data_IF_989237629997
#
_entry.id   IF_989237629997
#
_cell.length_a   1.000
_cell.length_b   1.000
_cell.length_c   1.000
_cell.angle_alpha   90.00
_cell.angle_beta   90.00
_cell.angle_gamma   90.00
#
_symmetry.space_group_name_H-M   'P 1'
#
loop_
_entity.id
_entity.type
_entity.pdbx_description
1 polymer ?
#
# COMPACT_ATOMS: atom_id res chain seq x y z
N UNK A 1 25.02 15.33 -18.70
CA UNK A 1 24.78 15.19 -19.96
C UNK A 1 22.89 14.64 -20.76
N UNK A 2 22.67 14.03 -21.01
CA UNK A 2 21.29 13.89 -22.23
C UNK A 2 21.44 12.13 -22.43
N UNK A 3 20.30 11.45 -22.74
CA UNK A 3 20.15 9.66 -23.18
C UNK A 3 19.53 10.48 -24.27
N UNK A 4 20.39 9.68 -25.82
CA UNK A 4 19.28 9.65 -26.52
C UNK A 4 20.40 8.95 -27.91
N UNK A 5 19.97 7.59 -28.05
CA UNK A 5 19.64 6.33 -27.24
C UNK A 5 21.08 6.27 -25.89
N UNK A 6 22.15 6.87 -26.27
CA UNK A 6 23.11 6.54 -25.69
C UNK A 6 23.14 7.66 -24.41
N UNK A 7 23.99 7.57 -23.18
CA UNK A 7 24.91 8.35 -22.76
C UNK A 7 25.65 9.72 -23.23
N UNK A 8 24.74 10.77 -23.42
CA UNK A 8 25.99 11.75 -24.19
C UNK A 8 25.78 13.09 -23.06
N UNK A 9 27.53 12.92 -22.87
CA UNK A 9 27.67 14.09 -22.15
C UNK A 9 27.53 15.50 -22.74
N UNK A 10 26.38 16.58 -22.02
CA UNK A 10 26.61 17.82 -22.15
C UNK A 10 26.94 19.02 -21.46
N UNK A 11 27.39 20.14 -21.57
CA UNK A 11 27.76 21.11 -21.00
C UNK A 11 26.76 21.85 -19.86
N UNK A 12 25.58 21.72 -20.49
CA UNK A 12 24.52 22.23 -19.75
C UNK A 12 23.36 21.91 -20.19
N UNK A 13 22.29 21.70 -18.93
CA UNK A 13 20.72 21.33 -19.19
C UNK A 13 19.95 23.14 -19.10
N UNK A 14 19.55 23.21 -19.91
CA UNK A 14 18.48 24.52 -19.85
C UNK A 14 16.85 23.76 -19.51
N UNK A 15 16.17 25.20 -19.57
CA UNK A 15 14.86 24.93 -18.64
C UNK A 15 13.96 24.56 -19.82
N UNK A 16 13.28 23.38 -18.84
CA UNK A 16 12.24 22.01 -19.69
C UNK A 16 12.98 20.61 -20.24
N UNK A 17 14.61 20.78 -20.46
CA UNK A 17 15.51 19.38 -20.92
C UNK A 17 15.67 18.90 -19.28
N UNK A 18 15.32 17.25 -20.07
CA UNK A 18 16.07 16.54 -18.91
C UNK A 18 17.04 15.85 -19.05
N UNK A 19 17.43 15.26 -18.32
CA UNK A 19 19.24 14.60 -18.46
C UNK A 19 19.43 13.97 -16.98
N UNK A 20 20.72 13.70 -16.95
CA UNK A 20 21.31 13.16 -16.20
C UNK A 20 22.57 14.17 -15.47
N UNK A 21 22.68 13.45 -13.81
CA UNK A 21 24.00 14.49 -13.37
C UNK A 21 24.40 13.82 -13.00
N UNK A 22 26.04 13.03 -13.02
CA UNK A 22 27.22 12.49 -11.98
C UNK A 22 27.56 13.32 -10.91
N UNK A 23 26.41 13.16 -9.85
CA UNK A 23 27.16 13.87 -8.63
C UNK A 23 28.51 13.37 -7.65
N UNK A 24 28.88 12.53 -8.37
CA UNK A 24 29.96 11.70 -7.42
C UNK A 24 29.60 11.40 -5.66
N UNK A 25 28.27 11.94 -5.40
CA UNK A 25 28.13 11.32 -3.82
C UNK A 25 28.32 9.87 -3.68
N UNK A 26 28.67 9.25 -2.65
CA UNK A 26 29.01 8.01 -2.25
C UNK A 26 28.15 7.56 -1.58
N UNK A 27 26.91 7.89 -1.58
CA UNK A 27 25.46 7.40 -0.64
C UNK A 27 24.33 8.15 -1.19
N UNK A 28 24.07 7.53 -1.53
CA UNK A 28 22.08 7.47 -2.40
C UNK A 28 21.24 7.85 -1.78
N UNK A 29 21.33 7.61 -0.33
CA UNK A 29 20.34 7.80 0.33
C UNK A 29 20.31 9.46 1.02
N UNK A 30 21.61 9.98 0.53
CA UNK A 30 21.84 11.65 0.16
C UNK A 30 20.94 12.39 -0.60
N UNK A 31 20.04 11.56 -1.16
CA UNK A 31 19.47 12.70 -2.75
C UNK A 31 18.23 11.59 -3.16
N UNK A 32 17.23 12.04 -2.66
CA UNK A 32 15.91 11.67 -3.08
C UNK A 32 15.08 12.13 -4.23
N UNK A 33 14.46 11.39 -4.85
CA UNK A 33 13.27 11.37 -5.72
C UNK A 33 12.54 12.63 -5.45
N UNK A 34 12.73 14.27 -6.55
CA UNK A 34 12.14 15.48 -5.92
C UNK A 34 13.08 16.44 -5.24
N UNK A 35 13.75 15.92 -4.95
CA UNK A 35 15.33 16.68 -4.74
C UNK A 35 15.74 17.65 -5.52
N UNK A 36 15.41 19.33 -5.11
CA UNK A 36 16.11 20.37 -5.72
C UNK A 36 17.34 20.86 -5.63
N UNK A 37 17.92 20.52 -7.01
CA UNK A 37 19.50 20.79 -7.31
C UNK A 37 19.71 22.63 -7.54
N UNK A 38 20.31 22.69 -6.74
CA UNK A 38 20.79 24.21 -6.53
C UNK A 38 22.31 24.79 -6.69
N UNK A 39 22.82 25.77 -7.21
CA UNK A 39 24.29 26.45 -6.74
C UNK A 39 24.63 26.43 -5.81
N UNK A 40 25.88 25.77 -5.01
CA UNK A 40 26.59 26.04 -3.70
C UNK A 40 26.76 27.25 -3.47
N UNK A 41 27.17 28.39 -4.71
CA UNK A 41 27.74 29.55 -4.40
C UNK A 41 26.33 30.86 -4.04
N UNK A 42 25.15 30.31 -4.50
CA UNK A 42 23.89 30.89 -4.61
C UNK A 42 22.76 30.26 -4.21
N UNK A 43 22.59 29.30 -3.08
CA UNK A 43 21.10 28.24 -2.99
C UNK A 43 20.19 29.11 -3.74
N UNK A 44 19.18 28.45 -3.55
CA UNK A 44 17.51 28.68 -4.13
C UNK A 44 16.94 28.89 -2.01
N UNK A 45 16.04 29.25 -2.18
CA UNK A 45 15.89 29.64 -0.59
C UNK A 45 14.98 28.76 -0.70
N UNK A 46 13.83 27.98 -0.90
CA UNK A 46 13.19 27.03 -1.25
C UNK A 46 13.39 25.94 -2.83
N UNK A 47 12.94 24.53 -2.04
CA UNK A 47 12.96 23.46 -3.21
C UNK A 47 11.79 24.16 -4.59
N UNK A 48 12.18 23.36 -5.38
CA UNK A 48 10.95 23.48 -6.27
C UNK A 48 9.60 23.02 -5.90
N UNK A 49 8.50 23.24 -6.28
CA UNK A 49 7.24 22.55 -5.78
C UNK A 49 6.57 21.66 -6.54
N UNK A 50 5.82 21.02 -6.25
CA UNK A 50 5.21 19.80 -7.15
C UNK A 50 5.86 18.17 -6.85
N UNK A 51 6.65 18.09 -6.00
CA UNK A 51 7.49 16.66 -5.30
C UNK A 51 6.89 16.77 -3.77
N UNK A 52 6.12 15.72 -3.46
CA UNK A 52 5.37 14.85 -2.64
C UNK A 52 6.51 13.60 -2.36
N UNK A 53 6.70 13.35 -1.19
CA UNK A 53 7.25 12.06 -0.78
C UNK A 53 6.08 11.20 -0.50
N UNK A 54 6.18 9.84 -1.57
CA UNK A 54 5.01 9.06 -1.49
C UNK A 54 4.91 8.32 -0.02
N UNK A 55 3.15 8.36 0.02
CA UNK A 55 3.10 7.75 1.75
C UNK A 55 2.46 6.48 1.42
N UNK A 56 3.15 5.56 1.96
CA UNK A 56 2.60 4.10 1.88
C UNK A 56 0.99 4.01 2.04
N UNK A 57 0.25 3.28 1.61
CA UNK A 57 -0.97 3.02 1.57
C UNK A 57 -1.88 1.61 2.22
N UNK A 58 -0.54 0.86 2.01
CA UNK A 58 -0.65 -1.12 2.23
C UNK A 58 0.46 -0.97 2.99
N UNK A 59 0.41 -1.89 4.01
CA UNK A 59 1.79 -2.38 4.88
C UNK A 59 1.43 -3.91 4.92
N UNK A 60 2.68 -5.01 4.77
CA UNK A 60 2.62 -6.37 5.01
C UNK A 60 3.71 -6.84 5.74
N UNK A 61 3.69 -7.88 6.74
CA UNK A 61 5.11 -8.17 6.68
C UNK A 61 5.72 -9.36 6.30
N UNK A 62 6.92 -8.97 5.70
CA UNK A 62 7.84 -10.08 5.02
C UNK A 62 8.41 -10.68 5.63
N UNK A 63 8.49 -11.91 5.70
CA UNK A 63 9.60 -13.06 6.59
C UNK A 63 10.43 -14.31 5.81
N UNK A 64 11.45 -14.16 6.04
CA UNK A 64 12.23 -15.46 5.04
C UNK A 64 11.58 -16.67 5.70
N UNK A 65 11.34 -17.95 5.02
CA UNK A 65 11.12 -18.95 5.16
C UNK A 65 12.18 -19.19 6.07
N UNK A 66 13.36 -19.52 5.80
CA UNK A 66 14.44 -19.61 6.75
C UNK A 66 14.72 -18.37 7.60
N UNK A 67 14.85 -18.45 8.54
CA UNK A 67 15.46 -17.01 9.51
C UNK A 67 16.73 -17.27 9.42
N UNK A 68 17.34 -18.05 8.86
CA UNK A 68 19.01 -17.54 8.60
C UNK A 68 19.24 -16.55 7.50
N UNK A 69 18.09 -16.34 6.26
CA UNK A 69 17.90 -15.73 5.66
C UNK A 69 18.24 -14.21 5.48
N UNK A 70 17.36 -13.69 6.86
CA UNK A 70 16.61 -12.41 7.64
C UNK A 70 18.33 -11.42 6.87
N UNK A 71 19.34 -11.40 7.48
CA UNK A 71 20.68 -10.31 6.55
C UNK A 71 19.90 -10.46 5.14
N UNK A 72 20.33 -11.29 4.99
CA UNK A 72 20.25 -11.06 2.76
C UNK A 72 18.83 -10.90 2.59
N UNK A 73 17.85 -11.01 3.58
CA UNK A 73 16.80 -10.06 2.74
C UNK A 73 16.93 -8.58 3.32
N UNK A 74 17.14 -8.23 4.70
CA UNK A 74 17.51 -6.98 5.02
C UNK A 74 18.63 -6.18 3.56
N UNK A 75 19.64 -6.64 3.44
CA UNK A 75 20.37 -6.14 2.25
C UNK A 75 19.43 -6.06 0.95
N UNK A 76 18.74 -7.12 0.68
CA UNK A 76 18.09 -6.90 -0.39
C UNK A 76 17.06 -5.64 -0.74
N UNK A 77 16.59 -5.52 0.49
CA UNK A 77 15.50 -4.68 0.62
C UNK A 77 16.19 -3.22 0.79
N UNK A 78 17.77 -3.16 0.93
CA UNK A 78 18.89 -1.86 0.97
C UNK A 78 18.79 -1.36 -0.22
N UNK A 79 19.04 -2.89 -1.19
CA UNK A 79 19.27 -2.65 -2.89
C UNK A 79 17.94 -2.02 -3.32
N UNK A 80 16.68 -2.30 -3.24
CA UNK A 80 15.57 -2.36 -3.43
C UNK A 80 15.10 -0.71 -3.52
N UNK A 81 15.52 -0.49 -2.48
CA UNK A 81 15.14 0.93 -1.88
C UNK A 81 15.79 1.92 -2.77
N UNK A 82 17.30 1.45 -3.17
CA UNK A 82 18.05 2.49 -4.67
C UNK A 82 16.94 2.72 -5.63
N UNK A 83 16.58 2.33 -6.02
CA UNK A 83 15.66 2.00 -6.95
C UNK A 83 13.92 2.92 -6.88
N UNK A 84 13.97 2.58 -5.74
CA UNK A 84 11.85 2.46 -5.47
C UNK A 84 11.91 3.40 -3.79
N UNK A 85 11.82 4.59 -4.20
CA UNK A 85 12.03 5.46 -3.23
C UNK A 85 10.22 5.59 -1.91
N UNK A 86 9.55 4.20 -2.60
CA UNK A 86 7.64 4.32 -2.03
C UNK A 86 8.48 3.47 -1.51
N UNK A 87 9.27 2.14 -1.38
CA UNK A 87 9.71 1.10 -0.33
C UNK A 87 9.74 1.38 1.05
N UNK A 88 9.04 1.51 1.90
CA UNK A 88 9.75 1.94 3.92
C UNK A 88 9.48 0.56 3.84
N UNK A 89 10.55 0.07 5.00
CA UNK A 89 10.60 -0.77 5.65
C UNK A 89 11.51 -0.76 7.42
N UNK A 90 10.59 -1.44 7.93
CA UNK A 90 11.44 -1.35 9.74
C UNK A 90 11.00 -2.88 9.88
N UNK A 91 12.57 -3.06 10.77
CA UNK A 91 12.26 -4.64 11.14
C UNK A 91 11.36 -4.69 12.49
N UNK A 92 10.45 -6.03 12.20
CA UNK A 92 9.53 -6.61 12.63
C UNK A 92 9.99 -8.18 13.04
N UNK A 93 9.23 -8.24 14.44
CA UNK A 93 9.69 -9.54 14.53
C UNK A 93 7.94 -10.47 15.42
N UNK A 94 7.84 -11.57 14.58
CA UNK A 94 6.92 -12.60 14.68
C UNK A 94 7.09 -13.97 15.90
N UNK A 95 6.21 -14.12 16.43
CA UNK A 95 6.05 -15.24 17.44
C UNK A 95 6.21 -16.26 16.68
N UNK A 96 5.20 -15.88 15.68
CA UNK A 96 5.36 -17.27 14.76
C UNK A 96 6.25 -17.66 13.35
N UNK A 97 6.38 -16.34 12.94
CA UNK A 97 7.60 -16.98 11.60
C UNK A 97 8.96 -16.33 11.88
N UNK A 98 9.68 -15.45 13.23
CA UNK A 98 10.20 -15.29 13.53
C UNK A 98 10.80 -13.86 12.93
N UNK A 99 12.10 -13.60 12.53
CA UNK A 99 12.54 -12.31 12.53
C UNK A 99 12.44 -11.73 10.97
N UNK A 100 11.54 -10.69 10.67
CA UNK A 100 11.19 -10.08 9.48
C UNK A 100 11.28 -8.54 8.97
N UNK A 101 10.49 -8.14 8.52
CA UNK A 101 10.60 -6.59 7.94
C UNK A 101 8.83 -5.98 7.87
N UNK A 102 8.27 -5.17 8.66
CA UNK A 102 7.11 -4.67 8.21
C UNK A 102 7.50 -3.79 7.10
N UNK A 103 6.95 -3.66 5.90
CA UNK A 103 7.01 -2.87 4.74
C UNK A 103 6.04 -2.13 4.26
N UNK A 104 5.65 -0.91 3.76
CA UNK A 104 5.13 -0.28 3.67
C UNK A 104 5.41 -0.31 1.50
N UNK A 105 4.02 0.06 0.88
CA UNK A 105 3.87 -0.01 -0.56
C UNK A 105 2.71 0.69 -0.51
N UNK A 106 2.58 1.72 -2.21
CA UNK A 106 1.73 2.17 -2.78
C UNK A 106 0.64 1.79 -3.08
N UNK A 107 0.50 0.19 -2.82
CA UNK A 107 -0.76 -0.27 -3.20
C UNK A 107 -0.71 -1.87 -3.63
N UNK A 108 -1.09 -3.04 -3.67
CA UNK A 108 -1.02 -4.08 -3.53
C UNK A 108 -0.24 -4.37 -4.75
N UNK A 109 -0.03 -3.85 -6.15
CA UNK A 109 0.86 -4.31 -7.30
C UNK A 109 2.08 -3.75 -6.63
N UNK A 110 2.10 -2.84 -5.97
CA UNK A 110 3.83 -2.73 -5.74
C UNK A 110 4.26 -3.71 -4.47
N UNK A 111 3.26 -4.14 -4.10
CA UNK A 111 3.60 -5.06 -2.55
C UNK A 111 3.96 -6.64 -3.69
N UNK A 112 3.23 -7.02 -4.66
CA UNK A 112 3.48 -8.16 -5.76
C UNK A 112 4.73 -7.81 -6.36
N UNK A 113 4.62 -6.68 -7.17
CA UNK A 113 5.81 -6.66 -7.48
C UNK A 113 7.70 -6.66 -6.58
N UNK A 114 7.12 -6.00 -5.78
CA UNK A 114 8.44 -5.91 -4.36
C UNK A 114 8.66 -7.26 -3.99
N UNK A 115 7.83 -8.00 -4.01
CA UNK A 115 7.76 -9.58 -3.41
C UNK A 115 8.31 -10.57 -4.58
N UNK A 116 7.82 -9.90 -5.60
CA UNK A 116 8.49 -10.74 -6.77
C UNK A 116 9.82 -10.61 -7.44
N UNK A 117 10.07 -9.59 -6.68
CA UNK A 117 11.76 -9.23 -7.10
C UNK A 117 12.41 -9.51 -6.20
N UNK A 118 12.09 -9.50 -5.20
CA UNK A 118 12.74 -10.27 -4.33
C UNK A 118 13.21 -11.65 -4.01
N UNK A 119 12.14 -12.63 -4.54
CA UNK A 119 12.42 -13.63 -5.11
C UNK A 119 13.08 -14.19 -6.21
N UNK A 120 13.05 -13.28 -7.47
CA UNK A 120 13.43 -13.69 -8.61
C UNK A 120 15.17 -13.20 -8.75
N UNK A 121 14.86 -11.54 -7.98
CA UNK A 121 16.42 -11.15 -8.12
C UNK A 121 17.60 -11.73 -7.15
N UNK A 122 17.28 -12.08 -5.83
CA UNK A 122 17.60 -12.15 -4.60
C UNK A 122 17.56 -13.40 -4.02
N UNK A 123 16.72 -14.44 -5.10
CA UNK A 123 16.49 -16.02 -3.97
C UNK A 123 16.03 -16.03 -3.02
N UNK A 124 14.84 -15.14 -2.30
CA UNK A 124 14.34 -15.12 -1.12
C UNK A 124 12.95 -16.22 -1.12
N UNK A 125 12.83 -16.88 -0.78
CA UNK A 125 11.78 -17.83 -0.58
C UNK A 125 10.82 -16.67 0.78
N UNK A 126 9.81 -16.37 0.91
CA UNK A 126 9.32 -15.48 1.74
C UNK A 126 7.83 -15.60 1.62
N UNK A 127 7.64 -15.75 3.16
CA UNK A 127 6.21 -15.58 3.44
C UNK A 127 5.60 -14.35 3.94
N UNK A 128 4.79 -13.17 3.26
CA UNK A 128 3.98 -12.54 4.13
C UNK A 128 2.50 -12.27 4.38
N UNK A 129 2.48 -11.53 5.31
CA UNK A 129 1.42 -11.69 6.15
C UNK A 129 -0.01 -10.67 5.18
N UNK A 130 -0.79 -10.93 5.75
CA UNK A 130 -2.27 -10.65 4.96
C UNK A 130 -1.87 -8.77 4.93
N UNK A 131 -2.09 -8.31 3.56
CA UNK A 131 -2.38 -6.62 3.91
C UNK A 131 -3.02 -5.80 4.72
N UNK A 132 -2.17 -4.94 5.23
CA UNK A 132 -2.98 -4.27 5.97
C UNK A 132 -3.45 -2.49 5.65
N UNK A 133 -4.21 -1.83 5.90
CA UNK A 133 -4.20 -0.41 5.66
C UNK A 133 -4.13 0.41 7.01
N UNK A 134 -3.31 1.62 7.03
CA UNK A 134 -3.05 2.06 8.37
C UNK A 134 -4.02 2.75 8.71
N UNK A 135 -4.33 2.48 10.43
CA UNK A 135 -5.70 2.85 10.91
C UNK A 135 -5.27 4.24 12.06
N UNK A 136 -6.12 4.99 12.41
CA UNK A 136 -6.15 5.91 13.44
C UNK A 136 -6.55 5.66 14.14
N UNK A 137 -6.36 5.38 15.90
CA UNK A 137 -7.10 4.80 16.66
C UNK A 137 -6.61 5.69 17.83
N UNK A 138 -8.01 5.66 18.35
CA UNK A 138 -8.28 7.05 18.98
C UNK A 138 -8.41 6.00 20.87
N UNK A 139 -7.81 5.96 22.08
CA UNK A 139 -7.96 5.81 23.16
C UNK A 139 -9.09 6.40 23.61
N UNK A 140 -9.35 5.75 24.97
CA UNK A 140 -10.63 6.04 25.84
C UNK A 140 -9.66 7.69 26.66
N UNK A 141 -8.65 7.57 27.14
CA UNK A 141 -7.46 8.71 27.52
C UNK A 141 -7.60 9.93 26.62
N UNK A 142 -7.66 9.57 25.32
CA UNK A 142 -7.07 10.86 24.10
C UNK A 142 -6.20 10.24 23.41
N UNK A 143 -5.34 9.87 23.80
CA UNK A 143 -4.16 9.12 22.97
C UNK A 143 -4.21 8.75 21.73
N UNK A 144 -3.25 9.20 20.64
CA UNK A 144 -4.15 9.17 18.97
C UNK A 144 -2.80 7.65 18.46
N UNK A 145 -3.38 6.67 18.26
CA UNK A 145 -1.98 5.69 17.78
C UNK A 145 -2.52 5.43 16.14
N UNK A 146 -1.49 5.54 15.74
CA UNK A 146 -1.14 4.84 14.10
C UNK A 146 -0.63 3.82 13.95
N UNK A 147 -1.90 2.95 13.69
CA UNK A 147 -1.64 1.47 13.55
C UNK A 147 -1.88 0.94 12.54
N UNK A 148 -0.33 0.44 11.73
CA UNK A 148 0.04 -0.32 10.48
C UNK A 148 -0.10 -1.92 10.65
N UNK A 149 0.51 -2.13 11.72
CA UNK A 149 0.22 -3.51 12.44
C UNK A 149 -0.80 -4.08 13.28
N UNK A 150 -1.66 -4.92 13.18
CA UNK A 150 -2.98 -5.30 14.02
C UNK A 150 -2.02 -6.10 15.20
N UNK A 151 -0.83 -6.11 15.56
CA UNK A 151 -0.50 -6.55 16.67
C UNK A 151 -0.29 -5.40 17.60
N UNK A 152 -0.12 -3.82 16.77
CA UNK A 152 0.15 -2.54 17.91
C UNK A 152 -1.34 -2.33 18.13
N UNK A 153 -2.12 -2.94 17.49
CA UNK A 153 -3.51 -2.31 18.15
C UNK A 153 -3.88 -2.00 20.02
N UNK A 154 -4.50 -0.95 20.00
CA UNK A 154 -4.14 -0.65 21.66
C UNK A 154 -5.11 -1.81 21.97
N UNK A 155 -4.75 -2.18 23.16
CA UNK A 155 -5.73 -2.78 24.64
C UNK A 155 -6.62 -1.49 25.15
N UNK A 156 -7.67 -2.14 25.41
CA UNK A 156 -8.41 -1.25 26.17
C UNK A 156 -10.08 -1.04 25.76
N UNK A 157 -10.39 0.27 26.07
CA UNK A 157 -11.59 1.06 25.49
C UNK A 157 -11.28 1.70 24.02
N UNK A 158 -11.52 1.91 23.14
CA UNK A 158 -11.37 2.29 22.36
C UNK A 158 -12.65 3.25 21.86
N UNK A 159 -12.08 4.87 21.59
CA UNK A 159 -13.15 5.57 21.78
C UNK A 159 -13.61 6.18 20.39
N UNK A 160 -12.53 5.74 19.19
CA UNK A 160 -12.81 6.16 17.58
C UNK A 160 -11.78 5.37 17.21
N UNK A 161 -12.29 5.01 15.63
CA UNK A 161 -11.44 4.00 14.83
C UNK A 161 -11.69 5.06 13.24
N UNK A 162 -10.68 4.96 13.07
CA UNK A 162 -10.80 6.35 11.44
C UNK A 162 -10.06 5.51 10.68
N UNK A 163 -10.68 5.00 9.56
CA UNK A 163 -10.45 4.67 7.89
C UNK A 163 -9.83 5.54 7.54
N UNK A 164 -8.58 4.71 5.94
CA UNK A 164 -8.72 5.42 4.92
C UNK A 164 -9.79 5.34 4.19
N UNK A 165 -10.36 6.38 3.18
CA UNK A 165 -11.07 5.61 1.65
C UNK A 165 -10.50 6.07 0.87
N UNK A 166 -11.24 5.33 -0.22
CA UNK A 166 -10.69 5.94 -1.38
C UNK A 166 -11.71 6.32 -2.63
N UNK A 167 -11.59 7.11 -3.15
CA UNK A 167 -12.69 7.51 -4.59
C UNK A 167 -12.19 6.21 -5.65
N UNK A 168 -13.45 5.66 -5.64
CA UNK A 168 -13.17 4.43 -7.17
C UNK A 168 -13.94 4.64 -8.06
N UNK A 169 -13.44 5.13 -9.23
CA UNK A 169 -13.95 4.99 -10.73
C UNK A 169 -13.65 3.47 -11.61
N UNK A 170 -15.40 2.78 -11.53
CA UNK A 170 -15.13 1.53 -12.23
C UNK A 170 -16.00 1.88 -13.19
N UNK A 171 -15.79 1.40 -14.02
CA UNK A 171 -15.63 1.14 -15.96
C UNK A 171 -16.24 0.05 -16.53
N UNK A 172 -17.62 -0.43 -16.59
CA UNK A 172 -18.38 -1.77 -16.95
C UNK A 172 -19.38 -1.86 -18.43
N UNK A 173 -19.37 -2.62 -19.06
CA UNK A 173 -20.63 -3.05 -19.66
C UNK A 173 -21.92 -3.02 -19.03
N UNK A 174 -22.51 -2.66 -18.93
CA UNK A 174 -24.37 -2.38 -18.66
C UNK A 174 -25.09 -3.26 -18.23
N UNK A 175 -24.63 -4.42 -18.99
CA UNK A 175 -24.85 -6.03 -18.36
C UNK A 175 -24.77 -6.39 -17.13
N UNK A 176 -23.63 -5.59 -16.37
CA UNK A 176 -22.88 -6.43 -15.13
C UNK A 176 -22.96 -5.05 -14.37
N UNK A 177 -23.93 -3.74 -14.46
CA UNK A 177 -23.84 -2.76 -13.35
C UNK A 177 -24.60 -3.57 -11.91
N UNK A 178 -25.54 -4.16 -11.97
CA UNK A 178 -26.30 -5.09 -11.02
C UNK A 178 -25.04 -5.74 -10.55
N UNK A 179 -24.00 -6.51 -11.08
CA UNK A 179 -22.69 -7.42 -10.23
C UNK A 179 -21.93 -6.51 -9.56
N UNK A 180 -21.60 -5.36 -10.22
CA UNK A 180 -20.87 -4.32 -9.56
C UNK A 180 -21.42 -3.92 -8.26
N UNK A 181 -22.87 -3.31 -8.73
CA UNK A 181 -23.65 -2.73 -7.58
C UNK A 181 -23.13 -3.55 -6.00
N UNK A 182 -23.85 -4.66 -6.34
CA UNK A 182 -23.75 -5.67 -5.22
C UNK A 182 -22.38 -5.96 -4.94
N UNK A 183 -21.62 -6.03 -5.64
CA UNK A 183 -19.81 -6.14 -5.20
C UNK A 183 -19.35 -5.10 -3.88
N UNK A 184 -20.09 -3.53 -4.42
CA UNK A 184 -19.65 -2.65 -3.78
C UNK A 184 -20.25 -2.05 -2.71
N UNK A 185 -21.44 -2.75 -2.42
CA UNK A 185 -22.42 -2.88 -1.40
C UNK A 185 -21.72 -3.61 0.00
N UNK A 186 -21.52 -4.92 -0.94
CA UNK A 186 -20.95 -6.45 -0.13
C UNK A 186 -19.22 -5.97 0.84
N UNK A 187 -18.82 -4.73 0.33
CA UNK A 187 -17.32 -4.06 0.43
C UNK A 187 -17.78 -2.64 0.99
N UNK A 188 -19.04 -2.25 1.80
CA UNK A 188 -19.34 -1.37 2.32
C UNK A 188 -19.27 0.17 1.47
N UNK A 189 -19.04 0.25 -0.01
CA UNK A 189 -19.02 1.29 -1.27
C UNK A 189 -20.75 2.31 -0.72
N UNK A 190 -20.07 3.27 -1.01
CA UNK A 190 -21.37 4.46 -1.05
C UNK A 190 -20.92 4.95 -2.49
N UNK A 191 -22.29 4.69 -3.05
CA UNK A 191 -22.59 5.17 -4.42
C UNK A 191 -22.63 6.65 -4.50
N UNK A 192 -21.90 7.08 -5.68
CA UNK A 192 -21.75 8.44 -5.81
C UNK A 192 -22.68 8.13 -7.42
N UNK A 193 -22.09 8.95 -8.13
CA UNK A 193 -22.73 9.13 -9.57
C UNK A 193 -22.80 7.62 -10.72
N UNK A 194 -23.22 7.89 -11.26
CA UNK A 194 -23.24 6.68 -12.70
C UNK A 194 -23.75 7.27 -13.62
N UNK A 195 -22.68 7.42 -14.86
CA UNK A 195 -22.86 7.98 -16.47
C UNK A 195 -22.57 6.96 -17.57
N UNK A 196 -23.05 6.88 -18.12
CA UNK A 196 -23.18 6.33 -19.99
C UNK A 196 -22.25 6.73 -20.46
N UNK A 197 -20.87 6.37 -20.44
CA UNK A 197 -19.54 6.36 -20.89
C UNK A 197 -20.34 6.38 -22.39
N UNK A 198 -20.76 5.43 -23.38
CA UNK A 198 -21.45 4.65 -24.62
C UNK A 198 -22.85 4.87 -23.88
N UNK A 199 -23.47 3.65 -25.40
CA UNK A 199 -24.41 2.96 -25.03
C UNK A 199 -24.39 1.90 -24.47
N UNK A 200 -23.33 1.39 -24.25
CA UNK A 200 -23.18 0.18 -24.20
C UNK A 200 -22.31 0.12 -22.69
N UNK A 201 -21.39 1.21 -22.27
CA UNK A 201 -20.48 1.20 -21.14
C UNK A 201 -20.52 2.30 -20.19
N UNK A 202 -20.86 2.04 -18.65
CA UNK A 202 -21.22 2.55 -17.45
C UNK A 202 -19.78 3.03 -16.91
N UNK A 203 -19.55 4.34 -16.28
CA UNK A 203 -18.87 4.63 -15.21
C UNK A 203 -19.43 4.61 -14.17
N UNK A 204 -19.09 3.58 -13.00
CA UNK A 204 -19.68 4.30 -11.54
C UNK A 204 -18.75 4.80 -10.43
N UNK A 205 -19.00 5.45 -9.98
CA UNK A 205 -18.23 6.00 -8.99
C UNK A 205 -18.76 6.00 -7.49
N UNK A 206 -17.88 5.34 -6.88
CA UNK A 206 -18.11 4.84 -5.42
C UNK A 206 -17.03 5.41 -4.33
N UNK A 207 -17.75 5.10 -3.02
CA UNK A 207 -16.42 6.00 -2.27
C UNK A 207 -16.60 4.46 -1.10
N UNK A 208 -15.23 4.05 -1.36
CA UNK A 208 -15.30 2.67 -0.53
C UNK A 208 -13.87 2.43 0.46
N UNK A 209 -14.22 2.53 1.36
CA UNK A 209 -12.75 1.96 2.47
C UNK A 209 -11.58 0.76 1.88
N UNK A 210 -10.56 1.80 2.34
CA UNK A 210 -8.92 1.04 1.30
C UNK A 210 -8.63 -0.41 1.80
N UNK A 211 -9.31 -0.66 2.74
CA UNK A 211 -9.26 -1.83 3.55
C UNK A 211 -10.16 -2.78 2.89
N UNK A 212 -11.10 -2.49 2.13
CA UNK A 212 -11.83 -3.31 1.27
C UNK A 212 -11.57 -3.84 -0.17
N UNK A 213 -10.72 -2.83 -0.36
CA UNK A 213 -10.03 -2.86 -1.73
C UNK A 213 -9.04 -4.24 -1.89
N UNK A 214 -8.38 -3.77 -0.63
CA UNK A 214 -6.74 -4.30 -0.26
C UNK A 214 -7.20 -6.12 -0.37
N UNK A 215 -7.93 -6.40 -0.20
CA UNK A 215 -8.02 -7.87 -0.44
C UNK A 215 -8.63 -8.51 -1.66
N UNK A 216 -9.42 -8.76 -1.92
CA UNK A 216 -10.29 -9.58 -3.09
C UNK A 216 -11.09 -8.84 -3.77
N UNK A 217 -11.02 -7.58 -3.73
CA UNK A 217 -12.49 -6.72 -4.82
C UNK A 217 -12.04 -6.88 -5.56
N UNK A 218 -10.69 -6.46 -6.68
CA UNK A 218 -10.33 -6.93 -7.77
C UNK A 218 -10.14 -8.01 -8.24
N UNK A 219 -10.01 -9.17 -7.86
CA UNK A 219 -10.47 -10.64 -8.49
C UNK A 219 -12.04 -10.64 -8.52
N UNK A 220 -12.71 -10.24 -7.56
CA UNK A 220 -14.15 -10.18 -7.32
C UNK A 220 -14.57 -9.81 -8.62
N UNK A 221 -14.79 -8.43 -8.81
CA UNK A 221 -14.59 -7.34 -9.79
C UNK A 221 -14.39 -8.36 -11.06
N UNK A 222 -13.43 -8.54 -11.33
CA UNK A 222 -12.83 -9.47 -12.53
C UNK A 222 -13.71 -10.66 -13.03
N UNK A 223 -14.19 -11.27 -11.78
CA UNK A 223 -14.79 -12.48 -11.94
C UNK A 223 -16.04 -12.28 -12.00
N UNK A 224 -16.78 -11.52 -11.32
CA UNK A 224 -18.25 -10.89 -11.67
C UNK A 224 -18.49 -10.31 -12.46
N UNK A 225 -17.55 -9.83 -13.62
CA UNK A 225 -17.89 -8.81 -14.82
C UNK A 225 -16.53 -9.61 -15.96
N UNK A 226 -16.65 -10.96 -15.85
CA UNK A 226 -16.02 -11.62 -17.12
C UNK A 226 -14.86 -10.92 -17.32
N UNK A 227 -13.98 -10.11 -16.37
CA UNK A 227 -12.45 -9.35 -16.58
C UNK A 227 -12.84 -7.84 -17.69
N UNK A 228 -14.55 -7.86 -17.90
CA UNK A 228 -14.42 -6.65 -18.46
C UNK A 228 -14.59 -5.37 -17.69
N UNK A 229 -15.07 -5.23 -16.54
CA UNK A 229 -14.82 -4.02 -15.24
C UNK A 229 -13.23 -3.40 -15.21
N UNK A 230 -12.74 -2.43 -15.80
CA UNK A 230 -11.85 -1.78 -14.96
C UNK A 230 -11.80 -1.18 -13.38
N UNK A 231 -10.96 -0.58 -12.93
CA UNK A 231 -10.84 0.04 -11.52
C UNK A 231 -9.97 0.77 -11.72
N UNK A 232 -10.02 2.23 -11.29
CA UNK A 232 -9.27 3.07 -10.73
C UNK A 232 -9.49 3.74 -9.55
N UNK A 233 -8.46 3.96 -8.59
CA UNK A 233 -8.98 4.85 -7.61
C UNK A 233 -7.89 5.42 -6.79
N UNK A 234 -8.45 6.68 -6.10
CA UNK A 234 -7.37 7.40 -5.37
C UNK A 234 -7.71 7.97 -4.14
N UNK A 235 -7.00 8.72 -3.17
CA UNK A 235 -7.51 8.96 -1.90
C UNK A 235 -8.44 9.60 -1.88
N UNK A 236 -9.31 9.47 -1.00
CA UNK A 236 -10.42 10.47 -0.84
C UNK A 236 -10.79 10.54 0.64
N UNK A 237 -9.60 10.79 1.63
CA UNK A 237 -9.62 11.36 2.65
C UNK A 237 -9.93 9.95 3.73
N UNK A 238 -10.59 10.11 5.18
CA UNK A 238 -10.50 9.44 6.06
C UNK A 238 -11.55 9.44 6.41
N UNK A 239 -12.59 8.21 7.28
CA UNK A 239 -14.00 8.26 7.88
C UNK A 239 -13.75 7.26 9.07
N UNK A 240 -14.95 7.56 9.82
CA UNK A 240 -14.92 7.13 11.00
C UNK A 240 -15.71 5.38 10.84
N UNK A 241 -15.51 4.39 11.11
CA UNK A 241 -16.05 3.01 11.31
C UNK A 241 -15.56 2.13 12.74
N UNK A 242 -16.83 1.29 12.55
CA UNK A 242 -16.51 0.40 13.80
C UNK A 242 -15.94 -1.00 13.54
N UNK A 243 -14.75 -0.46 14.01
CA UNK A 243 -13.61 -2.10 13.24
C UNK A 243 -13.65 -2.46 14.81
N UNK A 244 -12.90 -4.02 14.73
CA UNK A 244 -12.62 -4.82 15.48
C UNK A 244 -11.51 -5.61 15.31
N UNK A 245 -10.43 -5.49 15.98
CA UNK A 245 -9.14 -6.91 16.47
C UNK A 245 -9.51 -7.97 16.28
N UNK A 246 -9.23 -8.50 15.33
CA UNK A 246 -9.79 -10.59 15.29
C UNK A 246 -8.25 -10.90 15.60
N UNK A 247 -8.14 -11.79 16.67
CA UNK A 247 -7.34 -12.75 16.26
C UNK A 247 -7.60 -14.21 16.83
N UNK A 248 -6.89 -14.74 16.27
CA UNK A 248 -6.51 -16.25 15.62
C UNK A 248 -5.85 -16.99 16.58
N UNK A 249 -6.49 -17.83 16.96
CA UNK A 249 -5.72 -18.94 18.04
C UNK A 249 -5.65 -20.43 17.52
N UNK A 250 -4.36 -20.78 17.72
CA UNK A 250 -3.84 -22.58 17.80
C UNK A 250 -3.30 -22.99 18.76
N UNK A 251 -4.29 -23.77 19.36
CA UNK A 251 -3.88 -24.57 20.67
C UNK A 251 -4.17 -23.37 22.16
N UNK A 252 -4.86 -22.67 21.58
CA UNK A 252 -5.20 -21.20 22.29
C UNK A 252 -3.99 -20.20 22.89
N UNK A 253 -2.86 -20.41 21.67
CA UNK A 253 -2.16 -19.48 21.70
C UNK A 253 -2.45 -18.80 20.35
N UNK A 254 -2.06 -17.27 20.94
CA UNK A 254 -2.35 -16.23 19.61
C UNK A 254 -1.45 -16.33 18.04
N UNK A 255 -1.74 -16.50 17.28
CA UNK A 255 -0.61 -16.19 16.05
C UNK A 255 -0.70 -14.88 15.67
N UNK A 256 0.11 -14.33 15.90
CA UNK A 256 0.01 -12.55 15.12
C UNK A 256 -0.19 -11.96 13.83
N UNK A 257 0.70 -13.15 13.22
CA UNK A 257 0.39 -13.22 11.52
C UNK A 257 -0.99 -13.92 11.15
N UNK A 258 -1.90 -13.68 11.67
CA UNK A 258 -3.03 -14.15 11.09
C UNK A 258 -4.28 -13.05 12.02
N UNK A 259 -3.59 -11.93 12.93
CA UNK A 259 -4.14 -11.17 13.18
C UNK A 259 -5.09 -10.35 12.21
N UNK A 260 -5.93 -9.59 12.30
CA UNK A 260 -6.42 -8.57 11.23
C UNK A 260 -7.34 -7.61 12.09
N UNK A 261 -7.55 -6.86 11.60
CA UNK A 261 -8.55 -5.33 12.10
C UNK A 261 -9.72 -5.51 10.71
N UNK A 262 -10.81 -5.72 11.08
CA UNK A 262 -12.02 -5.55 10.47
C UNK A 262 -12.98 -5.37 10.98
N UNK A 263 -14.26 -4.96 9.81
CA UNK A 263 -15.41 -4.44 10.26
C UNK A 263 -16.29 -5.45 11.31
N UNK A 264 -16.72 -4.43 12.35
CA UNK A 264 -16.90 -5.57 13.81
C UNK A 264 -18.15 -6.80 13.21
N UNK A 265 -18.86 -6.02 11.61
CA UNK A 265 -20.15 -6.98 11.07
C UNK A 265 -19.25 -8.38 10.19
N UNK A 266 -18.17 -8.13 9.87
CA UNK A 266 -17.45 -9.33 9.38
C UNK A 266 -16.57 -9.93 9.96
N UNK A 267 -16.59 -9.63 11.36
CA UNK A 267 -15.43 -10.10 12.08
C UNK A 267 -15.18 -11.85 12.23
N UNK A 268 -17.20 -12.30 12.17
CA UNK A 268 -17.18 -13.61 12.65
C UNK A 268 -16.91 -14.84 11.01
N UNK A 269 -17.47 -13.71 9.93
CA UNK A 269 -17.14 -14.58 8.73
C UNK A 269 -15.54 -14.57 8.66
N UNK A 270 -14.51 -13.13 8.79
CA UNK A 270 -13.41 -13.64 8.91
C UNK A 270 -12.86 -14.69 9.51
N UNK A 271 -13.23 -14.80 10.74
CA UNK A 271 -12.74 -16.09 12.01
C UNK A 271 -12.84 -17.20 10.77
N UNK A 272 -14.58 -17.51 10.26
CA UNK A 272 -14.63 -18.83 9.74
C UNK A 272 -14.06 -18.52 8.51
N UNK A 273 -13.55 -18.15 7.57
CA UNK A 273 -12.71 -17.79 6.52
C UNK A 273 -11.33 -18.57 7.17
N UNK A 274 -10.47 -18.22 7.79
CA UNK A 274 -9.23 -17.97 8.35
C UNK A 274 -9.11 -19.50 9.04
N UNK A 275 -10.31 -20.27 9.72
CA UNK A 275 -10.77 -21.75 10.26
C UNK A 275 -10.64 -22.98 9.62
#
# INVERSE_FOLDING_TARGET
>A
GVISPDMMPTKALGAGEVGYVITGAKDVSQSKVGDTITSALKPAADPLEGYRDPQPMVYAGLFPIDNAQYPELRDALDKLKLNDAALIYEPETSVALGFGFRCGFLGLLHMEIVTERLSREFDLDLISTAPNVPYEVTAEDNSVHRVTNPSEFPDGKIKQIVEPVVAADIITPKEFIGAVMDLCQDHRGQMGTMEYISADRVEMHYRIPLAEIVFDFFDQLKSRTKGYASLDYHEDGEQSADLVKVDILIQGEKVDAFSAIVHKDKAYSYGVMMT
#
